data_IF_898194454454
#
_entry.id   IF_898194454454
#
_cell.length_a   1.000
_cell.length_b   1.000
_cell.length_c   1.000
_cell.angle_alpha   90.00
_cell.angle_beta   90.00
_cell.angle_gamma   90.00
#
_symmetry.space_group_name_H-M   'P 1'
#
loop_
_entity.id
_entity.type
_entity.pdbx_description
1 polymer ?
#
# COMPACT_ATOMS: atom_id res chain seq x y z
N UNK A 1 -47.98 -12.82 -2.87
CA UNK A 1 -47.11 -12.12 -3.00
C UNK A 1 -45.72 -13.19 -3.11
N UNK A 2 -45.14 -13.08 -3.79
CA UNK A 2 -43.85 -14.30 -4.17
C UNK A 2 -43.24 -12.86 -4.92
N UNK A 3 -41.98 -11.87 -4.29
CA UNK A 3 -41.39 -11.26 -5.37
C UNK A 3 -39.62 -11.36 -5.20
N UNK A 4 -39.34 -12.97 -6.02
CA UNK A 4 -37.60 -12.75 -6.10
C UNK A 4 -37.35 -11.47 -6.89
N UNK A 5 -36.41 -10.78 -6.00
CA UNK A 5 -35.42 -10.07 -6.63
C UNK A 5 -33.92 -10.69 -7.10
N UNK A 6 -33.48 -9.64 -8.14
CA UNK A 6 -32.80 -10.57 -8.86
C UNK A 6 -31.21 -10.21 -7.60
N UNK A 7 -30.32 -10.93 -7.98
CA UNK A 7 -28.70 -10.70 -7.02
C UNK A 7 -28.51 -9.28 -7.40
N UNK A 8 -28.85 -9.05 -5.97
CA UNK A 8 -28.07 -7.13 -6.52
C UNK A 8 -26.83 -7.97 -6.18
N UNK A 9 -26.04 -7.51 -7.09
CA UNK A 9 -24.69 -7.53 -7.55
C UNK A 9 -24.20 -6.69 -6.90
N UNK A 10 -23.71 -6.79 -5.94
CA UNK A 10 -22.93 -5.66 -4.85
C UNK A 10 -21.82 -4.63 -5.37
N UNK A 11 -22.36 -3.50 -5.44
CA UNK A 11 -20.84 -2.11 -5.68
C UNK A 11 -19.59 -2.87 -5.01
N UNK A 12 -19.71 -3.38 -4.03
CA UNK A 12 -18.94 -4.09 -3.36
C UNK A 12 -17.92 -4.99 -4.31
N UNK A 13 -18.71 -5.87 -4.52
CA UNK A 13 -18.12 -7.12 -5.54
C UNK A 13 -17.60 -6.20 -6.89
N UNK A 14 -17.93 -5.13 -7.39
CA UNK A 14 -17.14 -4.70 -8.83
C UNK A 14 -15.98 -3.81 -7.78
N UNK A 15 -16.13 -3.19 -6.82
CA UNK A 15 -14.73 -2.58 -6.18
C UNK A 15 -13.71 -4.27 -6.08
N UNK A 16 -14.11 -5.14 -5.62
CA UNK A 16 -13.14 -6.12 -5.33
C UNK A 16 -12.88 -6.68 -7.13
N UNK A 17 -13.91 -6.68 -8.05
CA UNK A 17 -13.08 -7.08 -9.48
C UNK A 17 -12.39 -6.47 -9.92
N UNK A 18 -12.14 -4.94 -10.05
CA UNK A 18 -11.10 -4.00 -10.21
C UNK A 18 -10.01 -4.03 -10.31
N UNK A 19 -9.63 -4.62 -9.14
CA UNK A 19 -8.12 -4.51 -8.56
C UNK A 19 -7.48 -5.71 -9.23
N UNK A 20 -8.40 -7.15 -9.97
CA UNK A 20 -7.55 -8.51 -9.67
C UNK A 20 -6.97 -8.89 -10.79
N UNK A 21 -6.70 -8.18 -12.11
CA UNK A 21 -5.94 -8.35 -13.03
C UNK A 21 -4.29 -8.39 -13.53
N UNK A 22 -4.05 -7.16 -13.36
CA UNK A 22 -2.31 -5.89 -13.16
C UNK A 22 -2.43 -4.95 -12.92
N UNK A 23 -1.86 -4.98 -11.34
CA UNK A 23 -0.74 -3.47 -11.25
C UNK A 23 -2.07 -3.03 -9.92
N UNK A 24 -2.06 -3.17 -9.14
CA UNK A 24 -2.00 -2.51 -7.75
C UNK A 24 -0.72 -1.42 -7.97
N UNK A 25 -1.10 -0.15 -8.60
CA UNK A 25 -0.35 0.96 -8.70
C UNK A 25 0.63 1.56 -7.41
N UNK A 26 1.14 0.84 -6.76
CA UNK A 26 2.02 0.83 -5.56
C UNK A 26 3.02 2.73 -6.12
N UNK A 27 2.65 3.50 -5.46
CA UNK A 27 3.24 4.95 -6.37
C UNK A 27 4.33 5.30 -5.07
N UNK A 28 5.61 4.58 -5.90
CA UNK A 28 6.98 5.25 -4.84
C UNK A 28 6.85 6.51 -5.10
N UNK A 29 7.06 7.11 -3.58
CA UNK A 29 6.87 8.50 -3.38
C UNK A 29 8.58 9.06 -3.26
N UNK A 30 9.24 7.96 -2.39
CA UNK A 30 10.56 8.21 -2.41
C UNK A 30 11.81 7.03 -2.14
N UNK A 31 13.00 6.76 -2.55
CA UNK A 31 13.87 6.16 -2.33
C UNK A 31 15.12 7.10 -1.98
N UNK A 32 15.62 6.06 -0.97
CA UNK A 32 17.14 6.43 -0.38
C UNK A 32 18.24 5.67 -0.42
N UNK A 33 19.07 5.70 -0.34
CA UNK A 33 19.94 4.66 0.26
C UNK A 33 20.78 4.96 1.46
N UNK A 34 20.85 4.29 2.32
CA UNK A 34 21.02 4.16 3.70
C UNK A 34 22.91 4.21 3.91
N UNK A 35 23.30 4.62 4.49
CA UNK A 35 24.56 4.70 4.80
C UNK A 35 25.10 3.32 4.80
N UNK A 36 24.49 1.87 5.77
CA UNK A 36 24.74 1.02 5.30
C UNK A 36 25.01 0.23 3.97
N UNK A 37 24.46 0.75 2.79
CA UNK A 37 24.13 0.09 1.09
C UNK A 37 22.93 -0.01 1.10
N UNK A 38 21.47 0.18 2.17
CA UNK A 38 20.34 -0.51 2.03
C UNK A 38 19.56 0.59 0.96
N UNK A 39 19.02 0.06 0.33
CA UNK A 39 17.86 1.16 -0.06
C UNK A 39 16.83 1.07 0.73
N UNK A 40 16.27 2.49 1.10
CA UNK A 40 15.01 2.26 1.55
C UNK A 40 14.07 3.19 0.62
N UNK A 41 12.59 2.29 0.28
CA UNK A 41 11.97 2.92 -0.53
C UNK A 41 10.05 3.58 0.20
N UNK A 42 9.65 4.30 0.80
CA UNK A 42 8.24 5.18 0.94
C UNK A 42 7.48 5.13 -0.49
N UNK A 43 6.47 4.18 -0.24
CA UNK A 43 5.74 3.61 -0.93
C UNK A 43 3.73 3.92 -1.24
N UNK A 44 3.07 3.89 -1.18
CA UNK A 44 1.83 4.63 -0.94
C UNK A 44 1.12 3.31 -1.97
N UNK A 45 -0.13 2.57 -1.42
CA UNK A 45 -0.49 1.92 -1.88
C UNK A 45 -1.94 2.35 -2.07
N UNK A 46 -2.67 2.03 -3.21
CA UNK A 46 -3.76 2.60 -3.66
C UNK A 46 -5.06 1.77 -3.07
N UNK A 47 -4.13 0.61 -3.20
CA UNK A 47 -5.93 -0.37 -2.87
C UNK A 47 -5.92 -0.48 -1.38
N UNK A 48 -5.43 -0.14 -0.63
CA UNK A 48 -5.37 -0.31 1.10
C UNK A 48 -5.53 0.73 1.58
N UNK A 49 -5.16 2.11 1.28
CA UNK A 49 -4.76 3.63 1.31
C UNK A 49 -3.67 4.10 2.36
N UNK A 50 -2.80 2.83 2.36
CA UNK A 50 -1.79 3.12 3.96
C UNK A 50 -0.29 3.05 3.11
N UNK A 51 0.46 4.19 3.74
CA UNK A 51 1.78 4.16 3.50
C UNK A 51 2.38 2.66 3.96
N UNK A 52 3.58 2.36 3.44
CA UNK A 52 4.62 1.25 3.17
C UNK A 52 6.06 1.92 3.72
N UNK A 53 6.92 1.53 3.54
CA UNK A 53 8.65 1.47 3.79
C UNK A 53 8.76 0.58 3.46
N UNK A 54 9.84 0.30 2.21
CA UNK A 54 10.56 -1.30 2.23
C UNK A 54 12.09 -0.83 2.72
N UNK A 55 12.65 -1.85 3.12
CA UNK A 55 14.04 -1.45 3.21
C UNK A 55 15.06 -3.00 2.47
N UNK A 56 15.46 -2.78 1.37
CA UNK A 56 16.17 -3.71 0.43
C UNK A 56 14.77 -4.60 0.30
N UNK A 57 13.89 -3.84 -0.84
CA UNK A 57 12.91 -4.49 -1.18
C UNK A 57 12.00 -5.60 -0.16
N UNK A 58 12.54 -5.44 1.41
CA UNK A 58 11.39 -6.26 2.53
C UNK A 58 11.04 -4.98 2.85
N UNK A 59 9.39 -4.62 3.26
CA UNK A 59 8.88 -4.23 3.81
C UNK A 59 8.65 -4.37 5.23
N UNK A 60 9.13 -2.99 6.16
CA UNK A 60 9.40 -2.72 7.97
C UNK A 60 8.45 -2.08 8.35
N UNK A 61 7.66 -1.72 7.59
CA UNK A 61 6.42 -0.74 8.34
C UNK A 61 5.60 -0.43 7.31
N UNK A 62 4.31 -0.45 7.65
CA UNK A 62 2.63 0.27 6.77
C UNK A 62 2.41 0.57 8.10
N UNK A 63 1.85 1.44 7.38
CA UNK A 63 0.78 2.41 8.02
C UNK A 63 -0.02 3.53 7.23
N UNK A 64 -1.33 3.61 8.00
CA UNK A 64 -2.05 5.02 6.91
C UNK A 64 -1.36 5.89 7.31
N UNK A 65 -1.33 6.25 8.46
CA UNK A 65 -0.74 7.97 9.23
C UNK A 65 0.55 8.09 7.89
N UNK A 66 0.61 9.11 7.14
CA UNK A 66 1.51 9.10 6.27
C UNK A 66 2.99 9.98 7.09
N UNK A 67 2.77 10.72 8.25
CA UNK A 67 3.71 11.35 8.88
C UNK A 67 4.36 9.86 9.62
N UNK A 68 3.64 9.08 10.23
CA UNK A 68 4.95 7.41 10.78
C UNK A 68 5.24 7.02 9.47
N UNK A 69 5.05 6.74 8.65
CA UNK A 69 5.81 6.16 7.52
C UNK A 69 7.06 6.91 6.59
N UNK A 70 6.35 8.46 7.03
CA UNK A 70 7.63 9.15 6.59
C UNK A 70 9.05 9.31 7.71
N UNK A 71 8.28 9.56 8.94
CA UNK A 71 9.92 9.24 10.18
C UNK A 71 10.34 8.18 9.98
N UNK A 72 9.83 7.05 9.83
CA UNK A 72 11.12 6.06 9.31
C UNK A 72 11.60 6.03 8.26
N UNK A 73 10.82 5.95 7.18
CA UNK A 73 11.83 6.57 6.24
C UNK A 73 12.69 7.50 5.85
N UNK A 74 12.73 8.46 6.79
CA UNK A 74 13.61 9.98 7.11
C UNK A 74 14.90 9.21 8.11
N UNK A 75 14.01 8.42 9.04
CA UNK A 75 14.82 8.44 10.53
C UNK A 75 16.13 7.34 9.74
N UNK A 76 16.96 6.96 10.76
CA UNK A 76 18.03 5.83 11.01
C UNK A 76 17.67 4.87 10.71
N UNK A 77 18.00 4.16 9.67
CA UNK A 77 17.76 2.76 9.59
C UNK A 77 17.61 2.10 10.83
N UNK A 78 17.04 1.24 11.67
CA UNK A 78 17.29 -0.01 12.38
C UNK A 78 18.05 -0.69 12.38
N UNK A 79 19.15 -0.52 13.93
CA UNK A 79 20.43 -1.26 13.30
C UNK A 79 20.21 -2.88 13.52
#
# INVERSE_FOLDING_TARGET
MDEGFPPVIDKTLLDEMRCRDKGCDDLRIAACKSGSGAVKELVFCQLDGCYYVTVDGRERLRSDVPETAYRYFSGPAPE
#
